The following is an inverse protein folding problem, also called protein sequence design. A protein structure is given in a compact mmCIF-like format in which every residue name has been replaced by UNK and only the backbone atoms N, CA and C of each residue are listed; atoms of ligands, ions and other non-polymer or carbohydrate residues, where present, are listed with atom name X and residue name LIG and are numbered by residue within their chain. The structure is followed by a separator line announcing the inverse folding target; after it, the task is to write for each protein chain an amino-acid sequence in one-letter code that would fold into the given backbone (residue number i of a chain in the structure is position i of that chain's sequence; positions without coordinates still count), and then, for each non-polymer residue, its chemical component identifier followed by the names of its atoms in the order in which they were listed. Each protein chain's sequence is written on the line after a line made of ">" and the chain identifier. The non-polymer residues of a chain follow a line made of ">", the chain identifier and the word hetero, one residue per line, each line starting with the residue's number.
data_IF_926822697089
#
_entry.id   IF_926822697089
#
_cell.length_a   1.000
_cell.length_b   1.000
_cell.length_c   1.000
_cell.angle_alpha   90.00
_cell.angle_beta   90.00
_cell.angle_gamma   90.00
#
_symmetry.space_group_name_H-M   'P 1'
#
loop_
_entity.id
_entity.type
_entity.pdbx_description
1 polymer ?
#
# COMPACT_ATOMS: atom_id res chain seq x y z
N UNK A 1 -2.40 -10.15 3.21
CA UNK A 1 -3.21 -9.85 1.35
C UNK A 1 -2.96 -10.50 0.59
N UNK A 2 -4.24 -11.38 -0.02
CA UNK A 2 -4.68 -12.35 -0.56
C UNK A 2 -5.06 -11.98 -1.98
N UNK A 3 -5.38 -12.80 -3.28
CA UNK A 3 -5.62 -12.08 -4.65
C UNK A 3 -5.01 -11.02 -5.41
N UNK A 4 -5.79 -10.68 -6.12
CA UNK A 4 -5.13 -9.11 -6.73
C UNK A 4 -3.99 -8.43 -6.14
N UNK A 5 -4.23 -7.83 -5.10
CA UNK A 5 -3.15 -7.28 -4.21
C UNK A 5 -1.60 -7.79 -4.16
N UNK A 6 -1.78 -8.95 -3.79
CA UNK A 6 -0.29 -9.86 -3.73
C UNK A 6 0.17 -9.77 -4.82
N UNK A 7 -0.29 -10.06 -5.79
CA UNK A 7 -0.20 -9.78 -7.12
C UNK A 7 0.57 -8.69 -7.44
N UNK A 8 -0.08 -7.36 -7.19
CA UNK A 8 0.79 -5.81 -6.89
C UNK A 8 1.82 -5.74 -6.59
N UNK A 9 1.58 -6.62 -4.86
CA UNK A 9 3.01 -6.01 -4.76
C UNK A 9 4.12 -6.95 -4.96
N UNK A 10 3.90 -8.06 -5.44
CA UNK A 10 5.11 -8.74 -6.05
C UNK A 10 6.11 -7.85 -7.23
N UNK A 11 4.64 -7.19 -8.26
CA UNK A 11 4.98 -6.68 -9.16
C UNK A 11 6.11 -5.37 -8.51
N UNK A 12 5.54 -4.94 -7.83
CA UNK A 12 6.06 -3.58 -7.22
C UNK A 12 7.50 -3.72 -7.08
N UNK A 13 7.63 -5.15 -5.62
CA UNK A 13 8.23 -5.24 -5.26
C UNK A 13 9.51 -5.73 -6.59
N UNK A 14 9.85 -6.61 -7.60
CA UNK A 14 10.37 -6.67 -8.36
C UNK A 14 10.87 -5.17 -8.79
N UNK A 15 9.87 -4.17 -9.40
CA UNK A 15 10.28 -2.96 -10.12
C UNK A 15 11.26 -2.10 -9.11
N UNK A 16 11.36 -2.17 -7.85
CA UNK A 16 12.00 -1.31 -7.03
C UNK A 16 12.95 -1.98 -5.94
N UNK A 17 14.01 -2.32 -6.82
CA UNK A 17 15.00 -3.30 -6.47
C UNK A 17 15.68 -2.14 -5.18
N UNK A 18 15.76 -1.12 -4.97
CA UNK A 18 16.73 -0.44 -4.28
C UNK A 18 15.52 0.36 -2.61
N UNK A 19 14.36 -0.39 -2.82
CA UNK A 19 13.49 -0.23 -1.60
C UNK A 19 13.36 -1.81 -0.67
N UNK A 20 13.45 -1.68 0.66
CA UNK A 20 13.44 -3.03 1.60
C UNK A 20 11.70 -2.87 1.50
N UNK A 21 11.44 -4.13 1.21
CA UNK A 21 9.98 -4.43 1.61
C UNK A 21 9.71 -5.32 2.87
N UNK A 22 8.93 -5.13 3.58
CA UNK A 22 8.85 -6.20 4.51
C UNK A 22 7.20 -6.16 5.00
N UNK A 23 6.70 -7.10 4.38
CA UNK A 23 4.99 -7.03 4.51
C UNK A 23 4.73 -7.79 5.81
N UNK A 24 3.47 -6.43 6.63
CA UNK A 24 2.65 -6.82 7.40
C UNK A 24 1.59 -8.00 7.41
N UNK A 25 1.76 -8.79 8.44
CA UNK A 25 0.55 -9.50 7.99
C UNK A 25 -0.19 -9.32 9.96
N UNK A 26 -0.51 -8.40 10.31
CA UNK A 26 -1.26 -8.26 11.66
C UNK A 26 -2.37 -8.26 11.50
N UNK A 27 -3.41 -9.21 12.24
CA UNK A 27 -4.77 -9.23 12.14
C UNK A 27 -5.19 -8.65 13.48
N UNK A 28 -4.37 -8.24 14.48
CA UNK A 28 -5.11 -7.79 15.67
C UNK A 28 -5.04 -5.83 15.45
N UNK A 29 -4.74 -5.42 14.41
CA UNK A 29 -4.57 -4.20 14.68
C UNK A 29 -5.13 -3.67 13.07
N UNK A 30 -6.40 -3.18 13.64
CA UNK A 30 -7.32 -2.91 12.07
C UNK A 30 -6.58 -1.49 11.62
N UNK A 31 -6.55 -1.86 10.67
CA UNK A 31 -6.01 -0.87 9.35
C UNK A 31 -5.03 -0.30 9.34
N UNK A 32 -4.00 -1.59 9.86
CA UNK A 32 -2.96 -1.25 9.32
C UNK A 32 -2.50 -1.83 8.28
N UNK A 33 -1.60 -0.77 7.39
CA UNK A 33 -1.00 -1.23 6.06
C UNK A 33 -0.18 -1.93 6.08
N UNK A 34 -0.08 -2.84 4.34
CA UNK A 34 0.71 -3.73 4.27
C UNK A 34 1.99 -4.12 4.36
N UNK A 35 2.80 -2.87 4.29
CA UNK A 35 4.30 -3.25 3.71
C UNK A 35 4.66 -1.89 4.83
N UNK A 36 5.70 -2.36 5.50
CA UNK A 36 6.70 -1.62 6.00
C UNK A 36 7.98 -1.25 4.70
N UNK A 37 8.28 -0.16 4.64
CA UNK A 37 9.55 -0.02 3.57
C UNK A 37 10.27 0.61 4.23
N UNK A 38 11.63 0.94 3.53
CA UNK A 38 12.88 1.67 3.75
C UNK A 38 13.14 2.10 2.36
N UNK A 39 13.78 3.13 1.72
CA UNK A 39 14.38 3.53 0.65
C UNK A 39 15.79 2.96 0.73
N UNK A 40 16.96 3.72 -0.02
CA UNK A 40 18.37 3.51 -0.41
C UNK A 40 18.81 4.42 0.70
N UNK A 41 17.75 5.48 1.12
CA UNK A 41 18.43 6.59 2.10
C UNK A 41 17.95 6.15 3.30
N UNK A 42 17.48 5.18 4.03
CA UNK A 42 17.01 4.74 5.10
C UNK A 42 15.96 5.38 5.56
N UNK A 43 14.99 6.00 4.86
CA UNK A 43 13.62 6.81 4.69
C UNK A 43 12.76 5.18 5.06
N UNK A 44 11.57 5.83 6.48
CA UNK A 44 11.03 4.79 6.98
C UNK A 44 9.24 5.42 5.99
N UNK A 45 8.58 4.07 5.57
CA UNK A 45 7.61 4.68 5.06
C UNK A 45 6.59 3.24 4.87
N UNK A 46 5.47 3.92 5.17
CA UNK A 46 4.30 2.65 4.58
C UNK A 46 3.60 2.62 3.21
N UNK A 47 3.18 1.35 2.89
CA UNK A 47 2.52 1.39 1.75
C UNK A 47 1.28 0.31 2.28
N UNK A 48 -0.10 0.65 1.51
CA UNK A 48 -1.24 -0.21 1.75
C UNK A 48 -1.47 -0.47 0.40
N UNK A 49 -1.55 -1.41 -0.08
CA UNK A 49 -2.01 -1.93 -1.67
C UNK A 49 -3.80 -2.26 -2.12
N UNK A 50 -3.83 -1.15 -2.78
CA UNK A 50 -5.57 -1.57 -3.51
C UNK A 50 -5.55 -2.01 -4.98
N UNK A 51 -6.59 -2.61 -5.27
CA UNK A 51 -6.99 -2.80 -6.73
C UNK A 51 -8.45 -2.69 -6.29
N UNK A 52 -8.95 -1.47 -7.55
CA UNK A 52 -10.21 -1.28 -8.07
C UNK A 52 -10.62 -1.86 -9.48
N UNK A 53 -11.22 -1.95 -9.53
CA UNK A 53 -12.48 -2.53 -10.36
C UNK A 53 -12.65 -1.00 -11.45
N UNK A 54 -12.76 0.27 -11.10
CA UNK A 54 -12.89 1.24 -11.75
C UNK A 54 -11.80 2.57 -11.28
N UNK A 55 -12.06 3.61 -11.58
CA UNK A 55 -11.25 4.66 -10.96
C UNK A 55 -11.38 5.14 -8.95
N UNK A 56 -12.56 4.45 -8.76
CA UNK A 56 -12.76 4.45 -7.26
C UNK A 56 -12.34 4.16 -6.38
N UNK A 57 -11.55 4.46 -5.35
CA UNK A 57 -10.57 4.29 -4.58
C UNK A 57 -11.12 4.06 -3.45
N UNK A 58 -11.45 3.24 -2.32
CA UNK A 58 -12.51 2.97 -1.06
C UNK A 58 -11.22 2.23 0.29
N UNK A 59 -11.41 3.03 1.07
CA UNK A 59 -10.66 2.44 2.40
C UNK A 59 -11.62 2.06 3.33
N UNK A 60 -11.27 0.98 4.16
CA UNK A 60 -12.27 0.72 5.38
C UNK A 60 -11.97 1.91 6.91
N UNK A 61 -13.00 2.34 7.19
CA UNK A 61 -12.73 3.23 8.55
C UNK A 61 -11.94 2.97 9.34
N UNK A 62 -11.20 1.76 9.34
CA UNK A 62 -10.31 1.62 10.11
C UNK A 62 -8.81 2.14 8.89
N UNK A 63 -8.86 1.62 8.04
CA UNK A 63 -7.72 2.03 6.80
C UNK A 63 -7.55 3.73 7.36
N UNK A 64 -8.84 4.38 6.97
CA UNK A 64 -8.93 5.50 6.93
C UNK A 64 -8.40 6.21 8.42
N UNK A 65 -8.83 5.82 8.92
CA UNK A 65 -8.52 6.27 10.96
C UNK A 65 -7.24 6.01 10.98
N UNK A 66 -6.12 5.11 10.48
CA UNK A 66 -4.90 4.55 10.64
C UNK A 66 -4.20 5.69 9.96
N UNK A 67 -4.45 6.35 8.36
CA UNK A 67 -4.14 7.33 7.68
C UNK A 67 -4.25 8.86 8.44
N UNK A 68 -5.28 8.76 8.82
CA UNK A 68 -5.30 10.04 9.86
C UNK A 68 -4.31 10.00 10.98
N UNK A 69 -4.11 8.97 12.07
CA UNK A 69 -3.24 8.98 13.06
C UNK A 69 -1.86 9.67 12.41
N UNK A 70 -1.88 8.78 11.01
CA UNK A 70 0.36 8.59 10.70
C UNK A 70 -0.02 9.46 9.10
N UNK A 71 -0.18 11.09 9.43
CA UNK A 71 -0.13 11.56 8.01
C UNK A 71 1.00 11.50 7.32
N UNK A 72 2.27 11.27 7.95
CA UNK A 72 3.32 11.39 7.11
C UNK A 72 3.87 10.41 6.77
N UNK A 73 4.75 9.96 5.40
CA UNK A 73 5.13 8.74 5.29
C UNK A 73 4.74 7.96 4.86
N UNK A 74 3.27 7.73 4.88
CA UNK A 74 1.97 6.82 4.92
C UNK A 74 1.61 6.75 3.48
N UNK A 75 1.90 6.27 2.42
CA UNK A 75 1.27 6.06 1.16
C UNK A 75 0.22 4.85 0.62
N UNK A 76 -0.55 4.49 0.14
CA UNK A 76 -1.54 4.04 -0.52
C UNK A 76 -1.36 3.65 -2.46
N UNK A 77 -0.70 3.05 -2.82
CA UNK A 77 -0.95 2.02 -3.99
C UNK A 77 -1.85 1.72 -4.51
N UNK A 78 -2.88 2.00 -5.65
CA UNK A 78 -3.69 1.68 -6.22
C UNK A 78 -3.58 0.98 -7.67
N UNK A 79 -4.34 0.47 -7.75
CA UNK A 79 -4.31 -0.13 -9.52
C UNK A 79 -5.56 -0.76 -9.94
N UNK A 80 -5.78 0.49 -11.07
CA UNK A 80 -7.68 -0.43 -11.58
C UNK A 80 -7.33 -1.19 -12.84
N UNK A 81 -8.23 -1.83 -12.28
CA UNK A 81 -8.36 -3.56 -13.26
C UNK A 81 -8.80 -3.15 -14.53
N UNK A 82 -9.63 -1.75 -14.68
CA UNK A 82 -9.90 -1.89 -16.22
C UNK A 82 -9.20 -1.35 -17.03
N UNK A 83 -8.32 -0.40 -16.01
CA UNK A 83 -7.15 0.25 -17.02
C UNK A 83 -5.61 -0.27 -16.64
N UNK A 84 -5.37 -1.03 -15.95
CA UNK A 84 -4.34 -1.29 -15.57
C UNK A 84 -3.26 0.00 -14.78
N UNK A 85 -3.81 1.25 -14.73
CA UNK A 85 -3.28 2.60 -13.99
C UNK A 85 -2.94 2.37 -12.78
N UNK A 86 -1.65 2.71 -12.46
CA UNK A 86 -1.13 2.97 -11.04
C UNK A 86 -1.67 4.39 -10.81
N UNK A 87 -2.06 4.54 -9.35
CA UNK A 87 -2.07 6.11 -8.57
C UNK A 87 -1.18 5.47 -7.14
N UNK A 88 -0.48 6.51 -7.00
CA UNK A 88 0.07 6.47 -5.35
C UNK A 88 -0.61 7.71 -5.27
N UNK A 89 -1.38 7.56 -3.89
CA UNK A 89 -1.88 8.46 -2.77
C UNK A 89 -0.85 8.88 -1.83
N UNK A 90 -0.68 9.71 -0.94
CA UNK A 90 -0.22 9.91 0.48
C UNK A 90 -1.71 10.03 1.16
N UNK A 91 -1.18 9.03 2.15
CA UNK A 91 -2.29 8.45 3.93
C UNK A 91 -2.90 9.99 4.30
#
# INVERSE_FOLDING_TARGET
>A
MPGPEAKLYKKIKKATPTISWNRIENLSIPGMPDALCYNKYNTFFTVEFKVTKGNKLRLSPHQVAWHMRHPYNTFILAQSQASGCLKLYEG
#
